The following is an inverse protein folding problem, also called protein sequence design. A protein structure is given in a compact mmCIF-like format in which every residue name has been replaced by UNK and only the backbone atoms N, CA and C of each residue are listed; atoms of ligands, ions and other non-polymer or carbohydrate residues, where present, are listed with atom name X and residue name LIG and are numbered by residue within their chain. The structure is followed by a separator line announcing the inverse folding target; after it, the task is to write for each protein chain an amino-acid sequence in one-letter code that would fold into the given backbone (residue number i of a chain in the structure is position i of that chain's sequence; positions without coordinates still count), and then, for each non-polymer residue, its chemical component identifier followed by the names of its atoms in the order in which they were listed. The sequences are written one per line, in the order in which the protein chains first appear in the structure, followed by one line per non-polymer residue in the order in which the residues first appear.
data_IF_613189802205
#
_entry.id   IF_613189802205
#
_cell.length_a   1.000
_cell.length_b   1.000
_cell.length_c   1.000
_cell.angle_alpha   90.00
_cell.angle_beta   90.00
_cell.angle_gamma   90.00
#
_symmetry.space_group_name_H-M   'P 1'
#
loop_
_entity.id
_entity.type
_entity.pdbx_description
1 polymer ?
#
# COMPACT_ATOMS: atom_id res chain seq x y z
N UNK A 1 -24.14 18.64 -39.67
CA UNK A 1 -23.49 19.96 -39.66
C UNK A 1 -24.91 20.83 -38.91
N UNK A 2 -24.67 21.07 -37.29
CA UNK A 2 -24.93 22.48 -36.39
C UNK A 2 -23.44 22.36 -35.81
N UNK A 3 -23.09 23.57 -35.70
CA UNK A 3 -22.65 24.30 -34.40
C UNK A 3 -23.08 25.37 -33.81
N UNK A 4 -22.55 25.35 -33.00
CA UNK A 4 -23.06 25.83 -31.42
C UNK A 4 -21.80 26.51 -30.59
N UNK A 5 -21.28 27.83 -30.78
CA UNK A 5 -20.79 28.56 -29.75
C UNK A 5 -20.80 28.38 -28.41
N UNK A 6 -20.18 28.15 -27.41
CA UNK A 6 -20.34 29.33 -25.82
C UNK A 6 -18.98 29.83 -25.57
N UNK A 7 -19.11 31.15 -25.10
CA UNK A 7 -17.67 31.47 -24.96
C UNK A 7 -17.81 32.49 -23.92
N UNK A 8 -17.08 32.65 -22.95
CA UNK A 8 -17.14 33.31 -21.84
C UNK A 8 -16.95 33.52 -20.13
N UNK A 9 -16.15 32.92 -19.54
CA UNK A 9 -15.71 33.99 -18.76
C UNK A 9 -14.38 33.83 -18.30
N UNK A 10 -13.45 35.23 -18.37
CA UNK A 10 -12.53 35.52 -17.15
C UNK A 10 -13.33 36.09 -16.20
N UNK A 11 -12.39 35.99 -14.89
CA UNK A 11 -12.03 36.87 -14.12
C UNK A 11 -11.11 36.61 -13.09
N UNK A 12 -10.29 37.22 -12.65
CA UNK A 12 -9.10 37.46 -11.19
C UNK A 12 -9.18 36.82 -9.85
N UNK A 13 -8.21 36.41 -9.26
CA UNK A 13 -8.03 36.12 -8.29
C UNK A 13 -8.46 36.91 -7.20
N UNK A 14 -9.29 36.22 -5.46
CA UNK A 14 -9.29 37.35 -4.42
C UNK A 14 -8.32 36.58 -3.89
N UNK A 15 -7.29 37.38 -3.39
CA UNK A 15 -6.46 37.76 -2.04
C UNK A 15 -7.62 37.84 -1.00
N UNK A 16 -7.65 37.19 -0.03
CA UNK A 16 -8.04 37.55 1.14
C UNK A 16 -7.27 37.19 2.54
N UNK A 17 -6.68 37.82 3.54
CA UNK A 17 -5.73 37.97 4.22
C UNK A 17 -6.44 36.81 5.85
N UNK A 18 -4.77 36.22 6.31
CA UNK A 18 -4.87 35.93 7.30
C UNK A 18 -5.83 36.51 8.42
N UNK A 19 -6.13 36.54 9.64
CA UNK A 19 -6.17 36.76 11.15
C UNK A 19 -6.68 36.14 12.29
N UNK A 20 -6.78 35.41 12.89
CA UNK A 20 -7.61 34.73 13.67
C UNK A 20 -6.83 33.72 14.67
N UNK A 21 -6.51 34.27 15.81
CA UNK A 21 -5.55 33.63 16.83
C UNK A 21 -7.02 32.24 17.78
N UNK A 22 -6.61 31.20 17.84
CA UNK A 22 -7.52 30.27 18.75
C UNK A 22 -6.63 29.59 19.65
N UNK A 23 -6.40 30.44 20.85
CA UNK A 23 -5.95 29.36 21.74
C UNK A 23 -7.14 28.31 22.63
N UNK A 24 -6.23 27.40 22.30
CA UNK A 24 -6.93 25.81 23.13
C UNK A 24 -6.30 25.44 23.81
N UNK A 25 -6.50 25.68 25.04
CA UNK A 25 -6.21 24.74 26.18
C UNK A 25 -6.23 23.73 26.74
N UNK A 26 -5.27 22.69 26.58
CA UNK A 26 -5.39 21.16 27.10
C UNK A 26 -5.58 21.22 28.14
N UNK A 27 -6.91 20.60 28.28
CA UNK A 27 -7.19 19.38 29.93
C UNK A 27 -6.94 17.99 29.94
N UNK A 28 -5.76 17.80 30.43
CA UNK A 28 -5.46 16.55 30.68
C UNK A 28 -6.11 16.00 31.37
N UNK A 29 -6.77 14.14 30.68
CA UNK A 29 -7.46 13.25 31.58
C UNK A 29 -7.28 12.12 31.00
N UNK A 30 -6.02 11.93 31.89
CA UNK A 30 -5.55 10.37 32.30
C UNK A 30 -6.82 9.72 32.89
N UNK A 31 -7.25 8.87 32.17
CA UNK A 31 -8.14 7.79 32.58
C UNK A 31 -8.14 6.85 31.93
N UNK A 32 -6.77 5.71 32.16
CA UNK A 32 -6.64 4.18 31.72
C UNK A 32 -6.74 3.65 33.15
N UNK A 33 -7.70 2.34 33.59
CA UNK A 33 -7.88 1.53 34.34
C UNK A 33 -6.70 0.54 34.91
N UNK A 34 -6.03 0.77 35.65
CA UNK A 34 -4.88 -0.52 36.45
C UNK A 34 -5.63 -1.68 36.50
N UNK A 35 -5.11 -2.92 35.08
CA UNK A 35 -5.12 -3.72 34.83
C UNK A 35 -3.81 -4.78 36.05
N UNK A 36 -5.12 -5.84 37.61
CA UNK A 36 -3.53 -6.07 38.18
C UNK A 36 -2.95 -7.02 37.70
N UNK A 37 -1.65 -6.67 38.45
CA UNK A 37 -0.69 -7.83 37.96
C UNK A 37 -1.14 -9.67 38.28
N UNK A 38 -1.39 -10.43 37.78
CA UNK A 38 -1.76 -11.48 37.92
C UNK A 38 -0.29 -12.47 37.67
N UNK A 39 0.28 -13.23 39.21
CA UNK A 39 1.23 -13.86 39.35
C UNK A 39 1.15 -15.30 38.92
N UNK A 40 1.71 -15.48 38.25
CA UNK A 40 1.89 -17.06 37.48
C UNK A 40 3.57 -17.85 37.23
N UNK A 41 4.17 -17.97 38.18
CA UNK A 41 5.38 -18.82 38.73
C UNK A 41 4.48 -20.42 38.96
N UNK A 42 4.70 -21.10 37.82
CA UNK A 42 4.63 -22.45 38.11
C UNK A 42 6.38 -23.22 37.21
N UNK A 43 6.98 -23.69 38.41
CA UNK A 43 7.95 -24.97 38.57
C UNK A 43 7.91 -26.05 37.27
N UNK A 44 9.05 -26.14 36.57
CA UNK A 44 9.78 -27.23 36.20
C UNK A 44 8.75 -28.70 35.71
N UNK A 45 8.53 -29.77 34.94
CA UNK A 45 8.97 -30.77 34.85
C UNK A 45 9.71 -31.71 33.91
N UNK A 46 11.31 -32.11 34.72
CA UNK A 46 12.53 -32.77 33.60
C UNK A 46 11.60 -33.95 33.82
N UNK A 47 12.33 -34.42 32.71
CA UNK A 47 12.01 -36.44 32.34
C UNK A 47 11.84 -36.68 31.58
N UNK A 48 12.57 -37.60 30.65
CA UNK A 48 12.12 -38.70 29.71
C UNK A 48 13.14 -38.74 28.34
N UNK A 49 14.24 -39.78 28.86
CA UNK A 49 15.25 -40.10 27.68
C UNK A 49 14.22 -41.78 27.35
N UNK A 50 13.60 -41.87 25.76
CA UNK A 50 13.52 -42.86 25.33
C UNK A 50 13.74 -43.26 23.70
N UNK A 51 15.26 -43.96 24.37
CA UNK A 51 15.36 -44.53 22.87
C UNK A 51 14.52 -45.76 22.42
N UNK A 52 13.80 -45.84 21.26
CA UNK A 52 13.53 -46.85 20.44
C UNK A 52 14.11 -46.65 18.96
N UNK A 53 15.56 -47.68 18.72
CA UNK A 53 15.79 -48.02 17.37
C UNK A 53 14.49 -48.77 17.06
N UNK A 54 13.90 -48.57 15.80
CA UNK A 54 13.41 -49.86 14.79
C UNK A 54 13.69 -49.38 13.65
N UNK A 55 14.89 -50.20 13.59
CA UNK A 55 15.25 -50.70 12.38
C UNK A 55 13.67 -51.09 11.15
N UNK A 56 13.48 -50.52 10.23
CA UNK A 56 12.53 -50.91 9.06
C UNK A 56 13.23 -50.57 7.94
N UNK A 57 14.01 -51.21 6.99
CA UNK A 57 14.24 -51.37 5.33
C UNK A 57 13.04 -51.83 5.28
N UNK A 58 12.21 -50.54 4.61
CA UNK A 58 11.23 -51.03 3.14
C UNK A 58 11.53 -50.14 2.17
N UNK A 59 12.06 -50.39 1.50
CA UNK A 59 12.49 -49.35 0.10
C UNK A 59 11.11 -49.20 -0.65
N UNK A 60 10.71 -47.94 -0.91
CA UNK A 60 9.94 -47.69 -1.74
C UNK A 60 10.25 -47.26 -2.89
N UNK A 61 9.29 -48.27 -4.03
CA UNK A 61 9.66 -47.80 -5.65
C UNK A 61 9.82 -45.99 -6.07
N UNK A 62 11.11 -45.80 -6.39
CA UNK A 62 11.03 -44.30 -6.71
C UNK A 62 10.25 -44.35 -7.89
N UNK A 63 9.21 -43.96 -7.53
CA UNK A 63 8.35 -43.21 -8.67
C UNK A 63 9.08 -41.63 -9.06
N UNK A 64 9.19 -41.60 -10.51
CA UNK A 64 9.98 -40.50 -10.36
C UNK A 64 9.60 -39.14 -10.30
N UNK A 65 10.30 -37.68 -9.78
CA UNK A 65 9.29 -36.62 -9.59
C UNK A 65 8.89 -35.87 -10.72
N UNK A 66 7.43 -36.33 -10.35
CA UNK A 66 7.23 -35.13 -12.21
C UNK A 66 7.88 -33.92 -11.44
N UNK A 67 9.03 -33.42 -12.81
CA UNK A 67 8.77 -32.13 -12.86
C UNK A 67 8.30 -31.17 -13.55
N UNK A 68 7.18 -30.95 -12.47
CA UNK A 68 6.41 -29.72 -13.40
C UNK A 68 6.97 -28.61 -13.76
N UNK A 69 6.96 -28.48 -15.26
CA UNK A 69 7.19 -27.42 -15.63
C UNK A 69 6.85 -26.07 -14.71
N UNK A 70 7.65 -25.18 -14.01
CA UNK A 70 6.91 -23.92 -13.21
C UNK A 70 6.96 -23.36 -14.65
N UNK A 71 5.53 -23.20 -14.90
CA UNK A 71 4.89 -21.84 -15.92
C UNK A 71 5.64 -20.61 -15.45
N UNK A 72 6.40 -20.13 -16.26
CA UNK A 72 7.06 -19.45 -16.19
C UNK A 72 6.34 -18.24 -16.50
N UNK A 73 5.82 -17.44 -15.24
CA UNK A 73 4.94 -16.54 -15.38
C UNK A 73 5.82 -15.27 -16.28
N UNK A 74 5.85 -14.88 -17.30
CA UNK A 74 6.02 -13.71 -17.86
C UNK A 74 5.05 -12.69 -17.50
N UNK A 75 5.60 -12.23 -16.70
CA UNK A 75 4.94 -10.85 -15.83
C UNK A 75 5.49 -9.97 -17.17
N UNK A 76 4.94 -9.35 -18.23
CA UNK A 76 4.81 -8.77 -19.32
C UNK A 76 4.36 -7.14 -18.55
N UNK A 77 5.80 -6.41 -18.17
CA UNK A 77 5.78 -5.29 -17.23
C UNK A 77 5.54 -4.25 -18.21
N UNK A 78 5.13 -3.20 -18.79
CA UNK A 78 5.45 -1.51 -18.87
C UNK A 78 6.88 -1.63 -20.26
N UNK A 79 6.56 -1.98 -21.40
CA UNK A 79 7.80 -0.85 -22.16
C UNK A 79 7.73 0.32 -21.78
N UNK A 80 8.42 1.02 -21.28
CA UNK A 80 8.25 2.52 -20.45
C UNK A 80 9.28 2.92 -19.58
N UNK A 81 9.62 4.37 -19.43
CA UNK A 81 9.96 4.99 -18.33
C UNK A 81 9.69 4.88 -16.92
N UNK A 82 8.69 4.07 -16.16
CA UNK A 82 8.32 4.10 -14.92
C UNK A 82 9.35 4.34 -14.12
N UNK A 83 9.14 4.97 -12.98
CA UNK A 83 10.27 4.93 -11.94
C UNK A 83 10.12 5.81 -10.78
N UNK A 84 10.81 5.11 -10.04
CA UNK A 84 10.95 5.94 -8.55
C UNK A 84 12.07 6.31 -8.42
N UNK A 85 11.72 7.79 -7.89
CA UNK A 85 13.11 8.55 -7.51
C UNK A 85 13.36 9.36 -6.35
N UNK A 86 14.20 8.71 -5.68
CA UNK A 86 14.69 9.29 -4.38
C UNK A 86 16.21 10.03 -4.17
N UNK A 87 16.26 10.91 -3.47
CA UNK A 87 17.46 11.53 -3.47
C UNK A 87 18.26 10.96 -4.57
N UNK A 88 18.05 11.48 -5.78
CA UNK A 88 18.70 11.25 -7.38
C UNK A 88 18.90 9.88 -7.64
N UNK A 89 18.78 8.85 -6.76
CA UNK A 89 18.77 7.88 -7.06
C UNK A 89 16.98 7.45 -7.81
N UNK A 90 17.59 6.31 -8.72
CA UNK A 90 16.35 6.11 -9.41
C UNK A 90 16.07 4.64 -9.43
N UNK A 91 14.95 3.90 -9.31
CA UNK A 91 14.29 2.98 -9.01
C UNK A 91 13.40 2.40 -10.50
N UNK A 92 13.65 1.27 -11.55
CA UNK A 92 12.80 0.92 -12.40
C UNK A 92 11.15 0.42 -11.69
N UNK A 93 10.02 0.85 -12.17
CA UNK A 93 8.56 0.23 -11.90
C UNK A 93 7.82 -0.58 -12.65
N UNK A 94 7.68 -2.39 -12.57
CA UNK A 94 7.41 -2.97 -13.32
C UNK A 94 5.77 -3.37 -13.50
N UNK A 95 5.22 -3.65 -11.77
CA UNK A 95 4.13 -4.10 -11.74
C UNK A 95 3.33 -2.48 -10.61
N UNK A 96 2.06 -3.39 -10.88
CA UNK A 96 1.13 -2.26 -10.28
C UNK A 96 -0.44 -3.17 -9.74
N UNK A 97 -0.97 -3.05 -8.61
CA UNK A 97 -1.60 -3.72 -7.96
C UNK A 97 -2.75 -2.87 -7.05
N UNK A 98 -3.89 -2.61 -7.69
CA UNK A 98 -4.88 -2.11 -6.82
C UNK A 98 -5.96 -3.14 -6.36
N UNK A 99 -5.98 -3.59 -4.87
CA UNK A 99 -6.95 -4.04 -3.94
C UNK A 99 -7.70 -3.16 -4.22
N UNK A 100 -9.19 -3.92 -3.83
CA UNK A 100 -10.29 -3.13 -4.21
C UNK A 100 -11.28 -3.75 -2.88
N UNK A 101 -11.30 -2.86 -1.74
CA UNK A 101 -12.14 -2.90 -0.72
C UNK A 101 -13.29 -2.03 -0.81
N UNK A 102 -14.13 -1.88 -1.27
CA UNK A 102 -15.28 -1.59 -2.14
C UNK A 102 -15.71 -0.12 -0.95
N UNK A 103 -16.98 -0.24 -0.74
CA UNK A 103 -17.66 1.26 0.04
C UNK A 103 -16.96 1.51 1.20
N UNK A 104 -16.14 2.29 1.97
CA UNK A 104 -16.00 2.57 3.53
C UNK A 104 -17.09 4.59 4.11
N UNK A 105 -18.15 4.41 4.31
CA UNK A 105 -18.12 5.61 4.36
C UNK A 105 -18.66 6.29 3.49
N UNK A 106 -18.43 7.34 2.97
CA UNK A 106 -18.77 8.42 1.73
C UNK A 106 -17.45 7.76 0.62
N UNK A 107 -16.62 7.09 0.83
CA UNK A 107 -15.64 6.70 -0.28
C UNK A 107 -15.26 4.75 -0.59
N UNK A 108 -14.91 5.25 -1.54
CA UNK A 108 -14.88 3.90 -2.45
C UNK A 108 -13.04 3.76 -2.44
N UNK A 109 -12.33 2.69 -1.76
CA UNK A 109 -11.15 2.29 -0.77
C UNK A 109 -10.62 1.17 -1.38
N UNK A 110 -9.74 1.71 -2.34
CA UNK A 110 -8.71 0.73 -2.87
C UNK A 110 -7.31 0.95 -2.47
N UNK A 111 -6.64 -0.12 -2.10
CA UNK A 111 -5.15 0.09 -1.95
C UNK A 111 -4.11 -0.50 -3.44
N UNK A 112 -3.55 0.74 -3.31
CA UNK A 112 -2.48 0.59 -4.61
C UNK A 112 -1.29 0.48 -4.11
N UNK A 113 -0.20 -0.60 -4.66
CA UNK A 113 0.98 -0.56 -4.85
C UNK A 113 1.73 -0.70 -6.22
N UNK A 114 2.69 -0.15 -6.00
CA UNK A 114 3.61 -0.33 -7.48
C UNK A 114 4.98 -0.86 -6.88
N UNK A 115 5.54 -1.42 -7.79
CA UNK A 115 6.83 -1.74 -7.46
C UNK A 115 8.02 -2.25 -8.51
N UNK A 116 8.74 -2.76 -8.45
CA UNK A 116 10.06 -3.15 -9.40
C UNK A 116 10.17 -4.93 -9.40
N UNK A 117 9.22 -5.75 -8.21
CA UNK A 117 9.45 -7.20 -8.04
C UNK A 117 8.12 -7.51 -8.69
N UNK A 118 7.77 -8.60 -8.01
CA UNK A 118 6.48 -9.02 -8.78
C UNK A 118 5.30 -9.56 -7.17
N UNK A 119 4.57 -9.61 -7.69
CA UNK A 119 3.90 -10.37 -6.29
C UNK A 119 3.18 -11.83 -6.09
N UNK A 120 3.10 -12.09 -4.79
CA UNK A 120 2.95 -13.64 -4.53
C UNK A 120 1.46 -13.46 -3.56
N UNK A 121 1.05 -14.56 -4.17
CA UNK A 121 -0.27 -14.50 -2.86
C UNK A 121 -0.05 -15.05 -1.73
N UNK A 122 0.02 -14.38 -0.25
CA UNK A 122 0.26 -14.84 1.22
C UNK A 122 -0.82 -14.73 2.06
N UNK A 123 -0.66 -15.72 2.42
CA UNK A 123 -1.91 -15.65 4.08
C UNK A 123 -2.00 -14.25 4.83
N UNK A 124 -2.77 -13.68 4.88
CA UNK A 124 -2.89 -12.19 5.84
C UNK A 124 -3.98 -12.27 6.62
N UNK A 125 -3.58 -12.08 8.15
CA UNK A 125 -4.74 -12.16 8.91
C UNK A 125 -5.21 -10.40 9.42
N UNK A 126 -5.92 -9.78 8.94
CA UNK A 126 -6.99 -8.35 9.03
C UNK A 126 -8.05 -9.16 10.16
N UNK A 127 -8.45 -8.52 11.07
CA UNK A 127 -9.15 -8.51 11.89
C UNK A 127 -9.39 -9.88 12.09
N UNK A 128 -8.67 -10.97 12.68
CA UNK A 128 -9.32 -12.33 13.09
C UNK A 128 -9.64 -13.03 12.16
N UNK A 129 -9.68 -12.50 10.25
CA UNK A 129 -9.95 -13.27 9.55
C UNK A 129 -9.08 -13.55 8.36
N UNK A 130 -8.60 -14.64 8.05
CA UNK A 130 -7.39 -14.79 6.71
C UNK A 130 -7.99 -14.34 5.29
N UNK A 131 -7.19 -13.35 4.64
CA UNK A 131 -7.39 -12.79 3.56
C UNK A 131 -5.91 -13.22 2.47
N UNK A 132 -5.92 -13.80 1.10
CA UNK A 132 -5.27 -14.19 0.37
C UNK A 132 -4.66 -12.53 -0.66
N UNK A 133 -3.88 -12.02 0.01
CA UNK A 133 -3.69 -10.67 -0.71
C UNK A 133 -2.29 -11.05 -1.31
N UNK A 134 -1.93 -10.10 -2.47
CA UNK A 134 -0.95 -10.11 -3.16
C UNK A 134 0.12 -9.38 -2.52
N UNK A 135 1.27 -10.14 -2.54
CA UNK A 135 2.00 -9.18 -1.90
C UNK A 135 3.57 -8.77 -2.50
N UNK A 136 4.33 -7.92 -2.50
CA UNK A 136 5.07 -7.79 -3.31
C UNK A 136 6.03 -8.64 -2.61
N UNK A 137 6.92 -8.95 -3.72
CA UNK A 137 8.08 -10.07 -3.61
C UNK A 137 9.30 -9.67 -4.90
N UNK A 138 10.99 -10.05 -3.99
CA UNK A 138 11.57 -9.85 -5.51
C UNK A 138 11.56 -8.05 -5.70
N UNK A 139 11.81 -7.52 -4.75
CA UNK A 139 11.38 -6.14 -5.24
C UNK A 139 12.51 -5.67 -4.27
N UNK A 140 13.18 -4.60 -5.16
CA UNK A 140 13.71 -3.53 -4.55
C UNK A 140 13.58 -2.13 -3.98
N UNK A 141 12.37 -1.89 -4.37
CA UNK A 141 11.27 -0.90 -4.38
C UNK A 141 9.69 -0.83 -4.23
N UNK A 142 9.04 -0.25 -3.68
CA UNK A 142 8.09 -0.27 -3.36
C UNK A 142 7.18 0.97 -3.17
N UNK A 143 5.93 1.49 -3.68
CA UNK A 143 5.43 2.41 -3.27
C UNK A 143 4.14 1.87 -2.74
N UNK A 144 3.21 2.30 -1.29
CA UNK A 144 2.33 1.49 -0.89
C UNK A 144 0.94 3.26 -0.51
N UNK A 145 -0.02 2.94 -1.10
CA UNK A 145 -1.13 3.83 -0.64
C UNK A 145 -2.40 3.28 -0.31
N UNK A 146 -3.03 3.54 0.87
CA UNK A 146 -4.50 3.62 0.85
C UNK A 146 -5.39 4.99 0.42
N UNK A 147 -5.99 4.32 -0.73
CA UNK A 147 -6.70 5.30 -1.57
C UNK A 147 -8.20 5.69 -1.47
N UNK A 148 -8.96 6.87 -1.07
CA UNK A 148 -10.32 7.13 -0.94
C UNK A 148 -10.72 7.91 -2.05
N UNK A 149 -11.89 7.32 -2.74
CA UNK A 149 -12.29 7.96 -4.03
C UNK A 149 -13.72 8.41 -3.17
N UNK A 150 -14.01 9.62 -3.72
CA UNK A 150 -14.96 10.11 -3.23
C UNK A 150 -15.98 9.56 -3.75
N UNK A 151 -17.51 8.66 -3.21
CA UNK A 151 -18.72 8.27 -3.81
C UNK A 151 -18.52 6.86 -3.76
N UNK A 152 -18.79 5.74 -4.69
CA UNK A 152 -18.88 4.60 -4.51
C UNK A 152 -18.19 3.69 -5.71
N UNK A 153 -17.11 4.79 -6.58
CA UNK A 153 -16.44 3.86 -7.31
C UNK A 153 -15.25 5.05 -7.37
N UNK A 154 -14.07 4.15 -7.67
CA UNK A 154 -12.97 4.50 -8.11
C UNK A 154 -12.82 5.69 -8.99
N UNK A 155 -12.54 6.65 -8.22
CA UNK A 155 -12.23 7.90 -9.72
C UNK A 155 -10.69 8.43 -10.12
N UNK A 156 -10.64 8.60 -11.66
CA UNK A 156 -8.93 9.25 -12.14
C UNK A 156 -9.47 10.23 -11.87
N UNK A 157 -8.56 10.67 -11.09
CA UNK A 157 -8.00 11.89 -10.45
C UNK A 157 -6.83 11.96 -9.24
N UNK A 158 -6.87 13.75 -8.95
CA UNK A 158 -5.55 13.72 -8.44
C UNK A 158 -5.99 13.70 -6.23
N UNK A 159 -5.30 12.97 -5.60
CA UNK A 159 -5.07 12.01 -4.23
C UNK A 159 -4.49 13.23 -3.33
N UNK A 160 -4.73 13.59 -2.64
CA UNK A 160 -3.82 14.57 -1.46
C UNK A 160 -3.68 13.82 -0.32
N UNK A 161 -2.57 13.83 0.12
CA UNK A 161 -2.41 13.14 1.42
C UNK A 161 -2.93 13.70 2.52
N UNK A 162 -3.94 12.72 3.39
CA UNK A 162 -4.66 13.47 4.26
C UNK A 162 -4.22 12.43 5.73
N UNK A 163 -3.50 13.02 6.42
CA UNK A 163 -3.03 12.50 8.14
C UNK A 163 -4.45 11.53 9.08
N UNK A 164 -5.42 12.58 8.69
CA UNK A 164 -6.76 11.88 8.93
C UNK A 164 -7.48 10.86 8.29
N UNK A 165 -7.86 9.73 8.62
CA UNK A 165 -8.50 8.65 7.36
C UNK A 165 -9.51 8.63 7.47
N UNK A 166 -10.19 8.02 6.42
CA UNK A 166 -12.06 7.73 5.91
C UNK A 166 -13.03 8.73 6.87
N UNK A 167 -12.80 8.48 8.15
CA UNK A 167 -13.82 8.45 9.42
C UNK A 167 -14.10 9.80 9.38
N UNK A 168 -13.45 10.66 8.77
CA UNK A 168 -13.19 12.15 9.01
C UNK A 168 -14.32 13.01 8.01
N UNK A 169 -15.53 13.10 8.88
CA UNK A 169 -16.43 13.96 7.46
C UNK A 169 -15.69 15.54 6.91
N UNK A 170 -14.44 15.74 7.12
CA UNK A 170 -13.99 16.80 6.86
C UNK A 170 -13.77 16.27 5.56
N UNK A 171 -13.87 15.61 5.26
CA UNK A 171 -12.89 14.25 3.80
C UNK A 171 -13.94 14.23 2.88
N UNK A 172 -15.18 14.38 2.99
CA UNK A 172 -16.82 14.52 2.54
C UNK A 172 -16.04 15.12 0.71
N UNK A 173 -16.48 14.25 0.01
CA UNK A 173 -16.62 14.63 -1.48
C UNK A 173 -14.90 14.90 -1.74
N UNK A 174 -14.02 14.29 -1.37
CA UNK A 174 -12.24 14.67 -1.37
C UNK A 174 -12.09 13.19 -1.66
N UNK A 175 -10.90 13.16 -3.01
CA UNK A 175 -10.33 12.69 -3.12
C UNK A 175 -8.98 12.36 -2.22
N UNK A 176 -8.29 11.27 -1.19
CA UNK A 176 -6.95 11.36 -0.14
C UNK A 176 -6.93 9.79 -0.31
N UNK A 177 -5.53 10.07 0.14
CA UNK A 177 -5.28 9.35 0.28
C UNK A 177 -4.33 8.66 2.34
N UNK A 178 -4.27 7.82 2.22
CA UNK A 178 -3.84 7.52 3.67
C UNK A 178 -3.11 6.32 3.83
N UNK A 179 -2.41 6.02 5.04
CA UNK A 179 -1.24 4.94 5.19
C UNK A 179 -0.66 4.49 4.75
N UNK A 180 -0.04 5.18 3.88
CA UNK A 180 1.11 5.46 2.54
C UNK A 180 2.70 5.35 2.97
N UNK A 181 3.53 4.40 1.99
CA UNK A 181 5.00 4.51 2.73
C UNK A 181 5.40 4.32 0.93
N UNK A 182 6.95 4.94 1.55
CA UNK A 182 7.94 4.24 0.38
C UNK A 182 8.93 3.29 0.44
N UNK A 183 9.06 2.11 0.41
CA UNK A 183 10.26 1.08 1.22
C UNK A 183 10.90 0.72 0.05
N UNK A 184 12.30 0.41 0.56
CA UNK A 184 13.72 0.27 -0.43
C UNK A 184 14.09 -1.51 0.73
N UNK A 185 14.25 -2.26 -0.63
CA UNK A 185 15.30 -3.49 0.21
C UNK A 185 16.77 -3.29 0.18
N UNK A 186 17.16 -2.52 1.56
CA UNK A 186 18.11 -1.97 1.86
C UNK A 186 19.02 -3.27 1.92
N UNK A 187 18.84 -4.22 2.35
CA UNK A 187 19.77 -6.01 3.01
C UNK A 187 19.88 -6.90 2.02
N UNK A 188 18.94 -6.35 0.53
CA UNK A 188 19.16 -6.88 -0.51
C UNK A 188 18.35 -8.81 -0.43
N UNK A 189 17.23 -8.45 0.67
CA UNK A 189 16.51 -9.92 1.32
C UNK A 189 15.09 -10.31 0.03
N UNK A 190 15.42 -9.32 -0.99
CA UNK A 190 14.27 -9.41 -2.24
C UNK A 190 13.26 -9.28 -1.45
N UNK A 191 12.78 -9.30 -0.07
CA UNK A 191 11.42 -8.33 0.45
C UNK A 191 11.80 -6.88 1.20
N UNK A 192 10.92 -6.28 1.28
CA UNK A 192 11.00 -4.56 1.92
C UNK A 192 10.24 -4.73 3.54
N UNK A 193 10.99 -5.18 4.70
CA UNK A 193 9.91 -4.74 5.72
C UNK A 193 9.91 -4.20 6.08
N UNK A 194 9.52 -3.78 7.14
CA UNK A 194 8.79 -2.74 7.73
C UNK A 194 9.70 -1.60 8.53
N UNK A 195 10.91 -1.67 8.80
CA UNK A 195 12.22 -1.22 9.37
C UNK A 195 12.66 -0.49 8.07
N UNK A 196 12.33 -1.03 6.68
CA UNK A 196 12.71 -0.74 5.70
C UNK A 196 11.97 0.59 4.38
N UNK A 197 10.81 0.87 5.45
CA UNK A 197 9.41 1.64 5.02
C UNK A 197 9.59 2.77 5.42
N UNK A 198 9.77 4.18 4.86
CA UNK A 198 9.36 5.72 4.92
C UNK A 198 8.11 5.82 5.10
N UNK A 199 7.44 6.32 6.34
CA UNK A 199 5.87 7.14 6.15
C UNK A 199 5.66 7.82 5.31
N UNK A 200 4.83 8.23 4.32
CA UNK A 200 4.16 9.13 3.66
C UNK A 200 3.75 10.28 4.54
N UNK A 201 4.09 11.39 4.35
CA UNK A 201 4.13 12.76 5.05
C UNK A 201 3.03 13.50 4.85
N UNK A 202 2.90 13.67 3.44
CA UNK A 202 2.23 14.60 2.57
C UNK A 202 2.53 14.38 0.89
N UNK A 203 1.81 15.28 0.27
CA UNK A 203 1.81 15.11 -1.32
C UNK A 203 0.89 14.67 -1.64
N UNK A 204 0.77 14.01 -3.05
CA UNK A 204 -0.33 13.87 -4.29
C UNK A 204 0.07 12.56 -5.31
N UNK A 205 -0.60 12.00 -5.01
CA UNK A 205 -0.51 10.96 -6.16
C UNK A 205 -2.35 11.17 -7.41
N UNK A 206 -1.69 11.59 -8.72
CA UNK A 206 -2.71 11.87 -9.75
C UNK A 206 -2.57 10.81 -10.87
N UNK A 207 -3.53 10.01 -11.01
CA UNK A 207 -4.33 9.22 -11.81
C UNK A 207 -4.74 10.13 -13.15
N UNK A 208 -4.29 9.64 -14.21
CA UNK A 208 -4.69 10.16 -15.88
C UNK A 208 -4.91 8.99 -16.68
N UNK A 209 -5.20 9.41 -18.16
CA UNK A 209 -5.25 8.07 -19.07
C UNK A 209 -7.10 7.59 -18.63
N UNK A 210 -7.12 6.18 -18.98
CA UNK A 210 -8.69 5.62 -19.32
C UNK A 210 -8.29 4.44 -19.32
N UNK A 211 -9.08 3.18 -19.11
CA UNK A 211 -8.92 2.36 -19.13
C UNK A 211 -9.07 1.33 -20.23
N UNK A 212 -7.88 0.36 -21.07
CA UNK A 212 -6.50 0.01 -19.50
C UNK A 212 -5.61 0.81 -19.44
N UNK A 213 -4.87 1.97 -20.11
CA UNK A 213 -4.16 2.75 -20.27
C UNK A 213 -4.20 3.56 -18.92
N UNK A 214 -3.54 3.69 -17.91
CA UNK A 214 -4.06 4.81 -17.04
C UNK A 214 -2.35 4.70 -16.67
N UNK A 215 -2.40 6.35 -16.19
CA UNK A 215 -0.77 6.62 -16.02
C UNK A 215 -0.93 7.00 -14.23
N UNK A 216 -0.31 7.03 -13.54
CA UNK A 216 0.01 7.11 -12.09
C UNK A 216 1.37 8.44 -12.31
N UNK A 217 1.29 9.56 -11.55
CA UNK A 217 2.39 10.53 -11.28
C UNK A 217 1.87 10.61 -9.99
N UNK A 218 3.58 10.37 -8.93
CA UNK A 218 3.20 10.64 -7.37
C UNK A 218 4.38 11.53 -7.31
N UNK A 219 4.08 12.76 -6.33
CA UNK A 219 5.28 13.13 -5.76
C UNK A 219 4.92 13.36 -3.99
N UNK A 220 5.59 12.60 -3.37
CA UNK A 220 4.89 12.75 -1.71
C UNK A 220 6.63 12.93 -0.87
N UNK A 221 6.34 13.64 -0.01
CA UNK A 221 7.14 13.95 0.95
C UNK A 221 7.21 12.94 2.49
N UNK A 222 8.92 11.87 2.25
CA UNK A 222 8.98 11.00 3.40
C UNK A 222 9.01 11.46 4.69
N UNK A 223 8.88 10.77 6.06
CA UNK A 223 9.25 10.93 7.32
C UNK A 223 10.66 11.32 7.81
N UNK A 224 11.75 11.28 6.71
CA UNK A 224 12.65 11.81 6.94
C UNK A 224 13.10 13.03 6.10
N UNK A 225 12.34 13.67 5.65
CA UNK A 225 12.33 14.91 5.10
C UNK A 225 12.49 15.08 3.50
N UNK A 226 12.65 14.04 2.98
CA UNK A 226 13.15 13.86 1.50
C UNK A 226 11.96 13.75 0.96
N UNK A 227 11.86 13.98 -0.57
CA UNK A 227 10.75 13.84 -1.62
C UNK A 227 11.14 12.43 -2.51
N UNK A 228 9.83 11.99 -2.48
CA UNK A 228 9.73 10.50 -3.77
C UNK A 228 8.78 11.36 -4.69
N UNK A 229 9.66 11.08 -6.01
CA UNK A 229 8.38 11.36 -6.86
C UNK A 229 8.41 10.19 -7.96
N UNK A 230 7.58 9.96 -8.91
CA UNK A 230 7.61 8.95 -9.82
C UNK A 230 6.43 9.08 -10.65
N UNK A 231 6.72 7.99 -11.43
CA UNK A 231 5.77 7.84 -12.58
C UNK A 231 5.17 6.59 -13.32
N UNK A 232 4.49 5.47 -13.27
CA UNK A 232 4.01 4.72 -13.58
C UNK A 232 2.94 4.57 -14.59
N UNK A 233 3.61 4.20 -15.97
CA UNK A 233 2.59 3.52 -17.01
C UNK A 233 2.76 2.12 -16.86
N UNK A 234 1.21 1.84 -17.23
CA UNK A 234 1.30 0.12 -17.15
C UNK A 234 -0.18 -0.35 -17.33
N UNK A 235 -0.26 -2.15 -17.08
CA UNK A 235 -1.42 -2.30 -16.84
C UNK A 235 -1.48 -1.84 -15.01
N UNK A 236 -2.47 -2.06 -14.79
CA UNK A 236 -3.07 -2.28 -13.62
C UNK A 236 -3.95 -3.79 -13.21
N UNK A 237 -3.66 -4.50 -12.44
CA UNK A 237 -3.84 -5.51 -11.87
C UNK A 237 -5.16 -5.20 -10.77
N UNK A 238 -6.65 -5.13 -10.95
CA UNK A 238 -7.43 -5.25 -10.03
C UNK A 238 -7.95 -6.13 -9.02
N UNK A 239 -8.20 -6.00 -8.21
CA UNK A 239 -8.65 -7.14 -7.60
C UNK A 239 -9.80 -7.16 -6.28
N UNK A 240 -10.71 -7.70 -6.42
CA UNK A 240 -11.89 -7.50 -5.40
C UNK A 240 -11.59 -8.27 -4.22
N UNK A 241 -11.70 -7.44 -3.03
CA UNK A 241 -11.27 -8.30 -1.61
C UNK A 241 -12.76 -8.17 -0.89
#
# INVERSE_FOLDING_TARGET
MASCFFKYFALLPCIVFLHGCGNSSATSADDRPSIPAGDLLGPAEDGGAGLQTGDSTGEPQADSPIVGNSEHLVVIGPEGDSSLVVNDRSYPLDAALGDIWGVQGEHFNVNFTVTDGKFTIMPTSISEEIYNLLVPVEATAIIYAEMFSPGDEFSFVTYSYSPIGAESAALAGNAFFANAYVGFDIDRSGNVDEDEQLAVLGGTIEFTGILPDIELEFSVTLQNGLTAKGHYTGLFDFTNR
#
